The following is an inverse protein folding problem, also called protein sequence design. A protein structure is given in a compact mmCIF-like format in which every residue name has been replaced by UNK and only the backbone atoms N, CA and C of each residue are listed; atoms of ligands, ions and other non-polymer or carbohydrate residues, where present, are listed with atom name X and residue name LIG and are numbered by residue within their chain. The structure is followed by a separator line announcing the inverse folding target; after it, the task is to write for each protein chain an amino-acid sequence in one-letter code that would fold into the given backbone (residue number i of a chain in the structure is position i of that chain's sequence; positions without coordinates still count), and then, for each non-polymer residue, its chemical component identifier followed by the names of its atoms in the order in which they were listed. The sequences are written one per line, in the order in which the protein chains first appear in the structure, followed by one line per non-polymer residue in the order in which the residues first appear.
data_IF_160823309444
#
_entry.id   IF_160823309444
#
_cell.length_a   1.000
_cell.length_b   1.000
_cell.length_c   1.000
_cell.angle_alpha   90.00
_cell.angle_beta   90.00
_cell.angle_gamma   90.00
#
_symmetry.space_group_name_H-M   'P 1'
#
loop_
_entity.id
_entity.type
_entity.pdbx_description
1 polymer ?
#
# COMPACT_ATOMS: atom_id res chain seq x y z
N UNK A 1 18.69 17.68 -4.55
CA UNK A 1 17.67 17.15 -4.87
C UNK A 1 17.08 16.99 -3.19
N UNK A 2 16.47 17.54 -2.59
CA UNK A 2 15.97 16.98 -1.43
C UNK A 2 15.09 16.05 -1.34
N UNK A 3 14.77 14.72 -0.05
CA UNK A 3 13.96 13.93 -0.08
C UNK A 3 12.31 14.95 -0.84
N UNK A 4 12.24 15.29 0.16
CA UNK A 4 10.74 16.43 0.22
C UNK A 4 10.25 16.64 -1.81
N UNK A 5 11.49 17.23 -2.17
CA UNK A 5 11.31 17.27 -3.60
C UNK A 5 10.63 16.51 -4.32
N UNK A 6 11.19 15.28 -4.09
CA UNK A 6 11.13 13.61 -4.92
C UNK A 6 9.63 13.13 -4.76
N UNK A 7 9.14 13.51 -3.70
CA UNK A 7 8.00 13.08 -3.07
C UNK A 7 7.39 14.06 -3.36
N UNK A 8 7.46 15.34 -3.42
CA UNK A 8 6.03 16.54 -3.75
C UNK A 8 6.18 16.03 -5.63
N UNK A 9 7.29 15.69 -6.25
CA UNK A 9 7.66 15.37 -7.71
C UNK A 9 6.57 14.17 -7.92
N UNK A 10 6.74 13.26 -7.35
CA UNK A 10 5.85 12.01 -7.31
C UNK A 10 4.08 12.46 -7.15
N UNK A 11 4.36 12.77 -6.12
CA UNK A 11 2.37 13.97 -5.97
C UNK A 11 1.88 14.41 -6.84
N UNK A 12 2.93 15.15 -7.66
CA UNK A 12 2.42 16.08 -9.12
C UNK A 12 2.15 15.07 -10.06
N UNK A 13 3.36 14.26 -10.32
CA UNK A 13 3.90 13.93 -11.75
C UNK A 13 3.51 12.43 -11.79
N UNK A 14 3.26 11.65 -10.79
CA UNK A 14 3.76 9.96 -10.43
C UNK A 14 1.78 9.55 -10.63
N UNK A 15 1.79 7.97 -10.92
CA UNK A 15 0.53 7.51 -10.74
C UNK A 15 0.08 7.19 -9.30
N UNK A 16 -0.47 8.48 -8.62
CA UNK A 16 -0.94 8.19 -7.54
C UNK A 16 -2.55 7.53 -7.29
N UNK A 17 -2.53 7.20 -6.02
CA UNK A 17 -3.98 6.66 -5.28
C UNK A 17 -3.82 6.87 -3.84
N UNK A 18 -5.29 6.80 -3.44
CA UNK A 18 -5.16 6.89 -1.92
C UNK A 18 -4.42 6.33 -0.80
N UNK A 19 -3.71 5.25 -0.94
CA UNK A 19 -3.21 4.38 -0.05
C UNK A 19 -1.12 5.31 -0.52
N UNK A 20 -0.58 5.18 -1.85
CA UNK A 20 0.39 5.89 -2.11
C UNK A 20 0.63 7.32 -1.61
N UNK A 21 -1.00 8.13 -1.87
CA UNK A 21 -0.52 9.64 -1.12
C UNK A 21 -0.36 9.37 0.32
N UNK A 22 -1.28 7.72 0.86
CA UNK A 22 -1.11 7.91 2.19
C UNK A 22 0.58 7.74 3.21
N UNK A 23 0.65 6.72 1.98
CA UNK A 23 2.34 6.66 2.49
C UNK A 23 3.24 7.85 1.93
N UNK A 24 3.72 8.65 1.26
CA UNK A 24 3.91 9.50 0.91
C UNK A 24 4.02 10.71 1.87
N UNK A 25 2.53 11.17 2.44
CA UNK A 25 2.40 11.93 3.11
C UNK A 25 3.20 11.42 4.83
N UNK A 26 2.89 10.40 5.21
CA UNK A 26 2.86 10.04 6.27
C UNK A 26 4.51 9.57 6.65
N UNK A 27 4.90 8.82 5.70
CA UNK A 27 6.36 8.58 5.45
C UNK A 27 7.68 9.76 5.43
N UNK A 28 6.48 10.81 4.53
CA UNK A 28 7.66 11.95 4.37
C UNK A 28 7.84 13.18 4.94
N UNK A 29 6.34 13.42 5.66
CA UNK A 29 6.19 14.07 6.35
C UNK A 29 5.76 14.12 7.80
N UNK A 30 5.51 12.92 8.32
CA UNK A 30 4.45 12.78 9.34
C UNK A 30 3.15 13.27 9.33
N UNK A 31 2.72 13.38 8.28
CA UNK A 31 1.55 13.97 8.16
C UNK A 31 0.53 12.43 7.70
N UNK A 32 -0.69 12.64 8.69
CA UNK A 32 -1.86 11.69 8.65
C UNK A 32 -2.73 12.35 7.63
N UNK A 33 -3.20 12.53 6.53
CA UNK A 33 -3.95 12.96 5.92
C UNK A 33 -5.32 12.50 5.80
N UNK A 34 -6.07 14.00 5.47
CA UNK A 34 -7.83 13.46 6.18
C UNK A 34 -8.04 12.30 5.52
N UNK A 35 -7.80 12.09 3.93
CA UNK A 35 -8.49 10.78 3.46
C UNK A 35 -7.44 10.18 3.67
N UNK A 36 -7.03 8.95 4.21
CA UNK A 36 -6.34 8.00 3.69
C UNK A 36 -7.02 6.49 3.70
N UNK A 37 -5.93 5.88 3.35
CA UNK A 37 -6.46 4.39 2.81
C UNK A 37 -5.37 3.34 2.65
N UNK A 38 -5.32 2.34 2.57
CA UNK A 38 -4.53 1.11 2.61
C UNK A 38 -5.07 0.14 1.10
N UNK A 39 -3.64 -0.67 0.07
CA UNK A 39 -3.91 -0.98 -0.87
C UNK A 39 -4.92 -1.98 -0.60
N UNK A 40 -5.83 -2.12 -1.34
CA UNK A 40 -7.25 -2.72 -1.66
C UNK A 40 -6.78 -3.83 -2.56
N UNK A 41 -6.15 -3.81 -3.55
CA UNK A 41 -6.11 -4.69 -4.69
C UNK A 41 -4.57 -4.48 -5.30
N UNK A 42 -3.81 -5.35 -6.36
CA UNK A 42 -2.79 -5.30 -6.73
C UNK A 42 -2.36 -3.60 -7.59
N UNK A 43 -3.26 -3.10 -8.11
CA UNK A 43 -3.25 -2.10 -9.16
C UNK A 43 -2.74 -0.43 -7.72
N UNK A 44 -3.58 -0.52 -6.20
CA UNK A 44 -3.52 0.44 -5.57
C UNK A 44 -2.13 -0.32 -4.83
N UNK A 45 -1.40 -1.53 -4.46
CA UNK A 45 -0.33 -2.01 -4.27
C UNK A 45 1.28 -1.57 -5.44
N UNK A 46 0.80 -1.52 -6.58
CA UNK A 46 1.68 -1.06 -7.68
C UNK A 46 1.63 0.57 -7.52
N UNK A 47 1.07 1.34 -7.19
CA UNK A 47 0.93 2.57 -7.20
C UNK A 47 1.72 3.07 -5.82
N UNK A 48 1.48 1.90 -5.13
CA UNK A 48 2.91 2.52 -3.04
C UNK A 48 4.04 1.75 -3.96
N UNK A 49 4.33 0.52 -4.62
CA UNK A 49 5.53 0.65 -4.78
C UNK A 49 6.08 1.45 -5.93
N UNK A 50 5.79 1.57 -7.05
CA UNK A 50 6.29 3.16 -8.00
C UNK A 50 6.46 4.27 -6.79
N UNK A 51 5.77 4.70 -5.97
CA UNK A 51 6.45 5.78 -4.97
C UNK A 51 7.68 5.26 -4.35
N UNK A 52 7.79 4.18 -3.89
CA UNK A 52 8.96 3.56 -3.56
C UNK A 52 10.40 3.10 -4.46
N UNK A 53 9.84 2.98 -5.80
CA UNK A 53 11.14 2.96 -6.81
C UNK A 53 10.63 4.77 -6.90
N UNK A 54 10.32 5.46 -7.04
CA UNK A 54 10.86 6.84 -7.11
C UNK A 54 11.65 7.62 -5.84
N UNK A 55 11.02 7.32 -4.60
CA UNK A 55 11.66 7.93 -3.51
C UNK A 55 12.24 6.59 -2.37
N UNK A 56 12.93 5.56 -2.89
CA UNK A 56 13.44 4.35 -2.07
C UNK A 56 13.76 4.68 -0.76
N UNK A 57 14.41 5.86 -0.22
CA UNK A 57 14.18 6.14 1.21
C UNK A 57 13.63 6.06 1.87
N UNK A 58 11.81 5.97 1.27
CA UNK A 58 10.92 5.64 1.99
C UNK A 58 10.49 4.21 2.82
N UNK A 59 11.57 3.22 1.83
CA UNK A 59 11.33 2.05 2.17
C UNK A 59 12.08 1.60 3.60
N UNK A 60 12.71 2.56 4.07
CA UNK A 60 13.82 2.29 5.71
C UNK A 60 11.97 2.43 6.66
N UNK A 61 11.70 3.44 5.71
CA UNK A 61 10.42 3.55 6.74
C UNK A 61 9.12 2.95 7.01
N UNK A 62 8.76 1.93 6.07
CA UNK A 62 7.75 1.35 5.67
C UNK A 62 6.76 1.14 6.96
N UNK A 63 8.04 0.61 8.17
CA UNK A 63 7.25 -0.06 9.79
C UNK A 63 7.04 1.05 10.13
N UNK A 64 6.41 2.26 9.94
CA UNK A 64 5.92 3.14 10.51
C UNK A 64 4.41 3.19 10.11
N UNK A 65 4.25 2.49 8.93
CA UNK A 65 2.84 2.75 8.61
C UNK A 65 2.16 1.56 9.02
N UNK A 66 2.69 0.88 10.62
CA UNK A 66 2.20 0.04 11.76
C UNK A 66 1.17 1.08 12.31
N UNK A 67 2.09 2.29 12.74
CA UNK A 67 1.51 3.39 13.49
C UNK A 67 -0.39 3.96 13.13
N UNK A 68 -0.47 3.55 11.43
CA UNK A 68 -1.92 3.73 11.17
C UNK A 68 -3.11 2.57 10.82
N UNK A 69 -2.72 1.67 11.85
CA UNK A 69 -3.94 0.54 12.59
C UNK A 69 -3.80 -0.81 11.89
N UNK A 70 -4.36 -1.34 12.24
CA UNK A 70 -4.20 -3.09 12.05
C UNK A 70 -3.72 -3.47 10.68
N UNK A 71 -4.44 -3.02 9.91
CA UNK A 71 -4.41 -3.37 8.68
C UNK A 71 -2.64 -3.31 7.71
N UNK A 72 -2.51 -1.58 8.48
CA UNK A 72 -1.20 -0.89 7.56
C UNK A 72 -0.29 -2.10 8.66
N UNK A 73 -0.50 -2.44 9.75
CA UNK A 73 0.82 -2.79 10.36
C UNK A 73 0.73 -4.15 9.63
N UNK A 74 -0.11 -4.86 9.37
CA UNK A 74 0.53 -6.31 8.77
C UNK A 74 0.57 -6.26 7.42
N UNK A 75 0.16 -5.23 6.72
CA UNK A 75 0.71 -4.79 5.01
C UNK A 75 2.17 -4.36 5.43
N UNK A 76 2.64 -3.52 6.33
CA UNK A 76 4.11 -2.98 6.65
C UNK A 76 4.99 -4.70 6.95
N UNK A 77 4.56 -5.45 7.72
CA UNK A 77 5.32 -6.85 8.10
C UNK A 77 5.56 -7.38 7.10
N UNK A 78 4.49 -7.71 5.80
CA UNK A 78 4.98 -9.04 4.82
C UNK A 78 5.20 -7.98 3.55
N UNK A 79 5.47 -6.74 3.62
CA UNK A 79 6.17 -5.56 2.64
C UNK A 79 6.66 -6.16 2.07
N UNK A 80 7.96 -7.18 2.38
CA UNK A 80 9.05 -7.60 1.17
C UNK A 80 8.37 -8.81 0.91
N UNK A 81 7.31 -9.14 1.26
CA UNK A 81 7.17 -11.00 0.77
C UNK A 81 5.94 -10.28 -0.63
N UNK A 82 5.23 -8.64 -0.46
CA UNK A 82 4.59 -8.55 -1.19
C UNK A 82 5.11 -7.96 -2.52
N UNK A 83 6.24 -7.15 -2.00
CA UNK A 83 7.28 -6.58 -3.13
C UNK A 83 7.90 -7.75 -4.06
N UNK A 84 8.70 -8.69 -3.26
CA UNK A 84 9.44 -10.25 -3.99
C UNK A 84 8.19 -10.62 -5.31
N UNK A 85 7.18 -10.85 -4.68
CA UNK A 85 5.89 -11.46 -5.44
C UNK A 85 5.23 -10.64 -6.70
N UNK A 86 5.21 -9.18 -6.68
CA UNK A 86 5.41 -8.63 -7.41
C UNK A 86 6.35 -8.45 -8.63
N UNK A 87 7.01 -8.06 -8.17
CA UNK A 87 8.25 -8.57 -8.97
C UNK A 87 8.59 -9.75 -9.97
N UNK A 88 7.96 -11.17 -9.48
CA UNK A 88 8.35 -12.11 -9.81
C UNK A 88 7.17 -12.17 -10.84
N UNK A 89 5.91 -11.33 -11.01
CA UNK A 89 4.78 -11.23 -11.71
C UNK A 89 4.31 -10.01 -12.18
N UNK A 90 5.35 -8.81 -12.22
CA UNK A 90 5.11 -7.68 -13.12
C UNK A 90 4.91 -7.63 -14.61
N UNK A 91 5.30 -8.43 -15.19
CA UNK A 91 4.82 -8.84 -16.93
C UNK A 91 3.32 -9.45 -16.65
N UNK A 92 2.90 -10.19 -15.84
CA UNK A 92 1.12 -10.57 -15.97
C UNK A 92 0.23 -9.74 -15.34
N UNK A 93 0.01 -10.11 -16.22
CA UNK A 93 -2.03 -8.51 -16.48
C UNK A 93 -2.58 -8.89 -15.08
N UNK A 94 -2.32 -9.20 -13.93
CA UNK A 94 -3.26 -9.92 -13.08
C UNK A 94 -2.66 -9.75 -11.64
N UNK A 95 -1.42 -9.87 -11.52
CA UNK A 95 0.10 -10.32 -10.47
C UNK A 95 -1.14 -11.32 -10.00
N UNK A 96 -1.76 -12.47 -9.83
CA UNK A 96 -2.37 -13.48 -8.72
C UNK A 96 -1.59 -13.85 -7.66
N UNK A 97 -0.20 -14.59 -7.11
CA UNK A 97 0.22 -14.40 -6.43
C UNK A 97 -0.04 -13.44 -5.64
N UNK A 98 0.87 -11.94 -5.88
CA UNK A 98 0.52 -10.62 -5.36
C UNK A 98 -0.70 -10.30 -4.62
N UNK A 99 -1.92 -10.55 -5.54
CA UNK A 99 -3.17 -10.11 -5.27
C UNK A 99 -3.62 -11.55 -4.51
N UNK A 100 -3.67 -13.07 -4.22
CA UNK A 100 -3.54 -13.74 -2.99
C UNK A 100 -3.05 -13.49 -2.11
N UNK A 101 -1.71 -13.15 -2.18
CA UNK A 101 -1.31 -12.49 -0.27
C UNK A 101 -1.81 -10.89 -0.18
N UNK A 102 -2.19 -10.25 -1.01
CA UNK A 102 -2.82 -8.97 0.20
C UNK A 102 -4.30 -9.73 0.07
N UNK A 103 -4.49 -10.25 -0.37
CA UNK A 103 -5.98 -10.56 -0.06
C UNK A 103 -6.07 -11.36 1.00
N UNK A 104 -5.18 -12.13 1.58
CA UNK A 104 -5.16 -12.64 2.61
C UNK A 104 -4.63 -11.88 4.17
N UNK A 105 -3.61 -11.02 3.77
CA UNK A 105 -3.36 -10.03 4.66
C UNK A 105 -4.75 -9.17 5.00
N UNK A 106 -5.40 -8.46 4.05
CA UNK A 106 -6.93 -7.81 4.46
C UNK A 106 -7.87 -9.11 5.10
N UNK A 107 -8.13 -10.03 4.93
CA UNK A 107 -9.35 -10.76 5.48
C UNK A 107 -8.67 -10.87 6.61
N UNK A 108 -7.80 -11.27 6.76
CA UNK A 108 -7.03 -11.56 9.07
C UNK A 108 -7.12 -10.53 9.63
N UNK A 109 -7.50 -9.30 8.74
CA UNK A 109 -6.98 -7.79 9.23
C UNK A 109 -8.53 -6.78 9.36
N UNK A 110 -9.29 -7.14 8.37
CA UNK A 110 -10.51 -6.52 8.02
C UNK A 110 -11.88 -6.84 8.97
N UNK A 111 -11.82 -6.35 10.70
CA UNK A 111 -12.60 -6.74 11.20
C UNK A 111 -14.31 -6.38 11.51
N UNK A 112 -14.91 -6.33 9.75
CA UNK A 112 -15.85 -5.39 9.70
C UNK A 112 -16.28 -6.19 8.22
N UNK A 113 -15.63 -7.16 7.40
CA UNK A 113 -16.32 -7.78 6.25
C UNK A 113 -16.93 -9.13 6.62
N UNK A 114 -17.87 -8.74 6.22
CA UNK A 114 -18.63 -10.79 6.48
C UNK A 114 -18.89 -10.62 4.47
N UNK A 115 -18.22 -11.97 4.69
CA UNK A 115 -18.30 -12.42 2.99
C UNK A 115 -19.54 -13.68 3.31
N UNK A 116 -20.24 -13.23 2.17
CA UNK A 116 -21.73 -14.57 1.84
C UNK A 116 -21.65 -14.98 0.24
N UNK A 117 -20.68 -16.21 0.53
CA UNK A 117 -20.39 -16.53 -1.32
C UNK A 117 -19.12 -15.30 -1.68
N UNK A 118 -19.78 -14.72 -3.33
CA UNK A 118 -19.10 -14.05 -3.98
C UNK A 118 -19.26 -12.42 -3.36
N UNK A 119 -20.37 -12.12 -2.22
CA UNK A 119 -20.22 -10.60 -2.06
C UNK A 119 -19.20 -10.26 -0.16
N UNK A 120 -19.02 -9.12 -0.69
CA UNK A 120 -18.25 -8.73 0.38
C UNK A 120 -19.25 -7.65 1.01
N UNK A 121 -19.63 -7.66 2.01
CA UNK A 121 -20.27 -6.43 2.99
C UNK A 121 -19.72 -5.53 4.31
N UNK A 122 -19.08 -4.73 4.15
CA UNK A 122 -18.47 -3.88 4.91
C UNK A 122 -19.20 -3.40 5.75
N UNK A 123 -19.49 -3.71 7.33
CA UNK A 123 -20.33 -3.32 8.19
C UNK A 123 -20.08 -2.31 9.16
N UNK A 124 -20.24 -0.81 8.67
CA UNK A 124 -19.90 -0.02 9.14
C UNK A 124 -20.81 0.23 10.60
#
# INVERSE_FOLDING_TARGET
MHIEDKIAWWLANGETGVSSKTMAFYLGYGIRPKIEGYPHDVSDFRRCFLLLETVPFLRNRIEKMAELGKVWAALAKEWHTLEALYNEEECQIRCPKTYAKLREILEANEENVVRIGNLSISIG
#
